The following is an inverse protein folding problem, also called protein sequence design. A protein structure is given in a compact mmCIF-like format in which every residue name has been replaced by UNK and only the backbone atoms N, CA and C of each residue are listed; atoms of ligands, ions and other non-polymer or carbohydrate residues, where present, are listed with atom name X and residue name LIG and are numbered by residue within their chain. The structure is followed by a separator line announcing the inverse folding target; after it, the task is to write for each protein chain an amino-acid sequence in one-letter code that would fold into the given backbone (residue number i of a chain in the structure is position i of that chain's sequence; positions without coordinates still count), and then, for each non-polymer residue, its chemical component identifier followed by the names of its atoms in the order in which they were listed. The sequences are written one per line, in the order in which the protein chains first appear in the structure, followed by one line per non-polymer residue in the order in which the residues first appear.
data_IF_041709046728
#
_entry.id   IF_041709046728
#
_cell.length_a   1.000
_cell.length_b   1.000
_cell.length_c   1.000
_cell.angle_alpha   90.00
_cell.angle_beta   90.00
_cell.angle_gamma   90.00
#
_symmetry.space_group_name_H-M   'P 1'
#
loop_
_entity.id
_entity.type
_entity.pdbx_description
1 polymer ?
#
# COMPACT_ATOMS: atom_id res chain seq x y z
N UNK A 1 17.20 74.95 -29.96
CA UNK A 1 15.89 74.79 -31.01
C UNK A 1 15.80 73.28 -31.24
N UNK A 2 14.76 72.53 -30.90
CA UNK A 2 14.30 71.45 -31.25
C UNK A 2 14.99 70.30 -31.20
N UNK A 3 14.64 68.48 -31.02
CA UNK A 3 13.91 68.32 -30.56
C UNK A 3 13.82 67.00 -29.66
N UNK A 4 13.07 66.43 -28.84
CA UNK A 4 12.28 65.23 -28.29
C UNK A 4 13.11 64.26 -29.19
N UNK A 5 13.34 63.04 -28.40
CA UNK A 5 12.99 61.95 -28.65
C UNK A 5 13.12 60.74 -27.09
N UNK A 6 12.08 60.31 -26.48
CA UNK A 6 11.64 59.39 -25.24
C UNK A 6 12.03 58.16 -26.06
N UNK A 7 13.07 57.76 -25.41
CA UNK A 7 13.25 55.95 -25.00
C UNK A 7 13.76 55.30 -23.73
N UNK A 8 12.60 54.20 -23.52
CA UNK A 8 12.39 53.59 -22.66
C UNK A 8 13.20 52.68 -21.75
N UNK A 9 13.47 51.93 -20.80
CA UNK A 9 13.93 51.26 -20.35
C UNK A 9 15.33 51.34 -18.83
N UNK A 10 14.80 50.99 -17.28
CA UNK A 10 14.13 49.70 -16.87
C UNK A 10 14.26 50.27 -15.49
N UNK A 11 12.96 50.17 -15.01
CA UNK A 11 12.55 49.90 -13.33
C UNK A 11 12.48 48.34 -12.98
N UNK A 12 13.14 47.51 -12.90
CA UNK A 12 13.20 45.73 -12.28
C UNK A 12 12.49 46.06 -10.55
N UNK A 13 11.62 46.19 -10.63
CA UNK A 13 10.24 45.96 -9.29
C UNK A 13 10.33 44.41 -9.98
N UNK A 14 10.45 43.48 -8.92
CA UNK A 14 9.87 42.16 -8.77
C UNK A 14 8.46 41.89 -8.35
N UNK A 15 7.85 40.98 -9.06
CA UNK A 15 6.18 41.03 -8.81
C UNK A 15 6.34 39.95 -7.46
N UNK A 16 5.53 39.90 -6.95
CA UNK A 16 5.13 39.48 -5.44
C UNK A 16 4.00 38.46 -5.45
N UNK A 17 3.75 37.63 -6.40
CA UNK A 17 2.42 36.81 -6.65
C UNK A 17 1.75 36.63 -5.42
N UNK A 18 1.48 36.99 -4.10
CA UNK A 18 0.18 36.59 -3.75
C UNK A 18 -0.83 35.80 -3.99
N UNK A 19 -1.16 35.08 -5.06
CA UNK A 19 -2.08 34.16 -5.18
C UNK A 19 -3.43 33.62 -3.86
N UNK A 20 -3.94 34.59 -3.33
CA UNK A 20 -5.57 34.62 -3.06
C UNK A 20 -5.90 32.93 -2.32
N UNK A 21 -5.87 33.35 -1.24
CA UNK A 21 -7.18 32.57 -0.49
C UNK A 21 -8.03 33.61 -0.28
N UNK A 22 -9.19 33.76 -0.27
CA UNK A 22 -10.15 35.03 -0.17
C UNK A 22 -10.21 34.08 2.25
N UNK A 23 -9.92 34.91 2.92
CA UNK A 23 -9.97 34.77 4.52
C UNK A 23 -11.52 35.14 4.60
N UNK A 24 -12.04 34.08 4.99
CA UNK A 24 -13.11 33.79 5.80
C UNK A 24 -13.08 34.91 6.84
N UNK A 25 -13.59 36.33 7.23
CA UNK A 25 -13.77 37.00 8.47
C UNK A 25 -14.74 36.40 8.99
N UNK A 26 -14.72 35.98 10.31
CA UNK A 26 -15.69 35.72 11.17
C UNK A 26 -16.04 36.65 12.16
N UNK A 27 -17.44 37.39 11.47
CA UNK A 27 -17.78 38.83 12.31
C UNK A 27 -18.31 38.14 13.39
N UNK A 28 -17.44 38.37 14.71
CA UNK A 28 -17.87 37.85 16.07
C UNK A 28 -18.50 38.84 16.81
N UNK A 29 -20.36 39.31 16.81
CA UNK A 29 -20.83 40.75 17.35
C UNK A 29 -21.02 39.87 18.71
N UNK A 30 -20.41 40.10 19.89
CA UNK A 30 -20.51 40.08 21.61
C UNK A 30 -22.35 39.41 22.14
N UNK A 31 -22.10 39.05 22.98
CA UNK A 31 -23.05 38.86 24.28
C UNK A 31 -24.39 38.30 23.95
N UNK A 32 -25.33 37.50 25.16
CA UNK A 32 -24.52 36.53 26.60
C UNK A 32 -25.48 35.48 27.02
N UNK A 33 -24.68 34.51 27.16
CA UNK A 33 -25.32 33.47 27.98
C UNK A 33 -26.92 33.08 28.38
N UNK A 34 -27.01 31.35 28.61
CA UNK A 34 -27.42 30.94 29.21
C UNK A 34 -27.32 29.22 28.86
N UNK A 35 -27.66 28.12 29.39
CA UNK A 35 -26.74 26.40 29.09
C UNK A 35 -28.31 25.76 29.08
N UNK A 36 -28.40 25.15 27.70
CA UNK A 36 -29.27 23.90 27.16
C UNK A 36 -28.96 22.56 27.34
N UNK A 37 -29.19 21.79 28.55
CA UNK A 37 -29.06 20.18 28.32
C UNK A 37 -29.56 19.67 26.89
N UNK A 38 -29.01 18.97 26.28
CA UNK A 38 -30.07 18.52 24.94
C UNK A 38 -28.85 17.21 24.74
N UNK A 39 -29.32 15.52 25.31
CA UNK A 39 -29.33 14.18 25.01
C UNK A 39 -29.09 13.79 23.77
N UNK A 40 -27.81 13.25 23.85
CA UNK A 40 -27.24 13.03 22.28
C UNK A 40 -27.06 11.34 22.49
N UNK A 41 -28.22 10.93 22.00
CA UNK A 41 -27.63 9.32 21.52
C UNK A 41 -27.04 9.36 20.52
N UNK A 42 -26.00 8.23 21.26
CA UNK A 42 -24.99 7.89 20.35
C UNK A 42 -25.10 6.39 19.44
N UNK A 43 -25.56 7.77 18.12
CA UNK A 43 -25.57 6.01 17.08
C UNK A 43 -24.43 6.01 16.80
N UNK A 44 -24.13 4.70 16.69
CA UNK A 44 -22.28 4.63 15.51
C UNK A 44 -22.32 5.02 14.38
N UNK A 45 -21.82 5.94 13.66
CA UNK A 45 -21.30 6.49 12.69
C UNK A 45 -20.78 5.36 11.77
N UNK A 46 -21.65 5.38 10.58
CA UNK A 46 -21.65 4.05 9.18
C UNK A 46 -19.59 4.51 8.93
N UNK A 47 -19.08 3.41 8.70
CA UNK A 47 -18.01 3.22 8.65
C UNK A 47 -17.40 3.84 7.52
N UNK A 48 -16.34 4.67 7.32
CA UNK A 48 -16.01 5.23 6.18
C UNK A 48 -16.07 4.91 4.99
N UNK A 49 -16.92 5.19 3.94
CA UNK A 49 -16.87 4.65 2.64
C UNK A 49 -15.46 4.26 2.00
N UNK A 50 -14.83 3.39 1.54
CA UNK A 50 -13.71 3.32 1.48
C UNK A 50 -13.21 3.95 -0.03
N UNK A 51 -13.17 4.75 -0.64
CA UNK A 51 -12.63 5.53 -1.87
C UNK A 51 -11.50 4.89 -2.00
N UNK A 52 -11.47 4.51 -3.64
CA UNK A 52 -10.37 4.05 -4.17
C UNK A 52 -9.58 5.28 -4.55
N UNK A 53 -8.62 5.16 -3.45
CA UNK A 53 -7.46 5.92 -3.48
C UNK A 53 -6.57 5.55 -4.38
N UNK A 54 -5.45 6.97 -4.51
CA UNK A 54 -4.67 6.35 -5.92
C UNK A 54 -3.86 5.67 -5.56
N UNK A 55 -3.68 4.93 -6.44
CA UNK A 55 -2.38 3.28 -6.06
C UNK A 55 -0.72 4.03 -5.09
N UNK A 56 -0.84 2.69 -3.89
CA UNK A 56 0.07 3.41 -3.36
C UNK A 56 1.14 2.78 -3.66
N UNK A 57 2.32 3.28 -4.07
CA UNK A 57 3.72 2.41 -4.19
C UNK A 57 3.77 1.63 -3.17
N UNK A 58 3.54 0.11 -3.96
CA UNK A 58 4.41 -1.22 -2.98
C UNK A 58 5.93 -1.11 -3.16
N UNK A 59 6.54 -0.69 -2.05
CA UNK A 59 8.06 -1.53 -1.83
C UNK A 59 7.92 -3.09 -1.74
N UNK A 60 8.56 -3.13 -2.74
CA UNK A 60 9.03 -4.80 -2.71
C UNK A 60 9.75 -5.39 -1.46
N UNK A 61 9.27 -5.58 -0.49
CA UNK A 61 10.03 -6.21 0.68
C UNK A 61 10.34 -7.79 0.15
N UNK A 62 11.45 -8.26 0.14
CA UNK A 62 11.75 -9.91 0.26
C UNK A 62 10.82 -10.87 0.59
N UNK A 63 10.47 -11.53 0.03
CA UNK A 63 9.68 -12.32 0.80
C UNK A 63 10.47 -13.20 2.19
N UNK A 64 9.66 -13.22 3.35
CA UNK A 64 10.48 -13.99 4.46
C UNK A 64 10.92 -15.35 4.62
N UNK A 65 11.34 -16.32 4.68
CA UNK A 65 11.94 -17.39 4.51
C UNK A 65 10.68 -18.01 4.55
N UNK A 66 10.17 -18.52 5.90
CA UNK A 66 8.71 -19.00 6.28
C UNK A 66 7.74 -18.92 4.88
N UNK A 67 7.28 -17.86 4.36
CA UNK A 67 6.55 -17.27 2.95
C UNK A 67 6.98 -18.04 1.71
N UNK A 68 8.54 -18.22 1.53
CA UNK A 68 9.10 -18.66 0.63
C UNK A 68 8.77 -20.31 0.52
N UNK A 69 9.19 -21.24 1.19
CA UNK A 69 8.80 -22.43 2.24
C UNK A 69 7.54 -22.82 2.07
N UNK A 70 6.69 -22.12 2.19
CA UNK A 70 5.16 -22.18 2.47
C UNK A 70 4.56 -21.98 0.95
N UNK A 71 5.16 -20.83 0.09
CA UNK A 71 4.78 -21.26 -1.27
C UNK A 71 5.49 -22.26 -2.51
N UNK A 72 6.32 -22.67 -2.03
CA UNK A 72 7.00 -24.06 -2.68
C UNK A 72 6.26 -25.37 -2.52
N UNK A 73 5.89 -25.48 -0.80
CA UNK A 73 5.27 -26.86 -0.75
C UNK A 73 3.83 -26.60 -1.39
N UNK A 74 3.35 -25.41 -1.33
CA UNK A 74 2.07 -25.26 -2.30
C UNK A 74 2.26 -25.49 -3.39
N UNK A 75 3.35 -25.05 -4.28
CA UNK A 75 3.61 -25.42 -5.47
C UNK A 75 3.34 -26.63 -5.72
N UNK A 76 4.41 -27.40 -4.84
CA UNK A 76 4.66 -29.02 -5.00
C UNK A 76 2.98 -29.88 -4.83
N UNK A 77 2.36 -29.15 -3.76
CA UNK A 77 1.01 -30.30 -3.66
C UNK A 77 0.02 -29.78 -4.83
N UNK A 78 0.26 -28.33 -5.61
CA UNK A 78 -0.60 -28.39 -6.23
C UNK A 78 -0.26 -29.15 -7.96
N UNK A 79 0.89 -29.41 -8.29
CA UNK A 79 0.99 -30.36 -9.60
C UNK A 79 1.43 -31.71 -9.01
N UNK A 80 1.96 -31.99 -7.75
CA UNK A 80 2.34 -33.50 -7.10
C UNK A 80 1.78 -33.64 -6.17
N UNK A 81 0.56 -33.82 -5.71
CA UNK A 81 -0.77 -33.85 -4.23
C UNK A 81 0.48 -35.18 -3.47
N UNK A 82 0.83 -36.18 -4.37
CA UNK A 82 0.95 -37.78 -3.72
C UNK A 82 2.59 -37.67 -2.96
N UNK A 83 3.44 -36.32 -3.54
CA UNK A 83 4.81 -35.84 -2.59
C UNK A 83 4.41 -35.96 -0.82
N UNK A 84 3.48 -34.77 -1.35
CA UNK A 84 2.63 -34.69 0.10
C UNK A 84 2.32 -35.75 1.28
N UNK A 85 1.43 -36.73 0.71
CA UNK A 85 0.53 -37.30 1.06
C UNK A 85 1.00 -38.75 1.19
N UNK A 86 2.16 -39.34 0.82
CA UNK A 86 2.68 -40.37 0.67
C UNK A 86 1.72 -41.82 -0.08
N UNK A 87 0.86 -41.33 -0.59
CA UNK A 87 0.80 -41.88 -1.41
C UNK A 87 1.53 -42.35 -2.68
N UNK A 88 1.68 -43.79 -2.89
CA UNK A 88 2.34 -44.67 -3.76
C UNK A 88 1.91 -44.54 -5.23
N UNK A 89 2.06 -43.70 -6.44
CA UNK A 89 2.08 -44.07 -7.04
C UNK A 89 2.71 -45.15 -8.07
N UNK A 90 1.55 -46.07 -8.28
CA UNK A 90 2.46 -47.50 -9.04
C UNK A 90 1.79 -47.10 -10.14
N UNK A 91 2.86 -46.02 -10.84
CA UNK A 91 3.50 -46.43 -12.20
C UNK A 91 4.87 -46.27 -12.14
N UNK A 92 5.41 -47.17 -12.66
CA UNK A 92 7.08 -47.50 -12.97
C UNK A 92 7.62 -46.40 -13.77
N UNK A 93 7.18 -45.52 -14.39
CA UNK A 93 7.70 -44.71 -15.09
C UNK A 93 7.44 -43.47 -14.38
N UNK A 94 7.58 -42.71 -13.30
CA UNK A 94 7.84 -41.47 -12.82
C UNK A 94 8.30 -40.26 -13.74
N UNK A 95 7.33 -39.51 -13.85
CA UNK A 95 8.39 -38.76 -14.59
C UNK A 95 9.17 -37.61 -14.28
N UNK A 96 10.63 -37.32 -14.54
CA UNK A 96 11.94 -36.50 -14.21
C UNK A 96 11.00 -35.31 -13.53
N UNK A 97 10.19 -34.51 -13.68
CA UNK A 97 9.44 -33.73 -12.84
C UNK A 97 9.11 -34.39 -11.57
N UNK A 98 8.22 -35.34 -11.05
CA UNK A 98 7.98 -36.28 -9.85
C UNK A 98 9.43 -36.31 -9.20
N UNK A 99 10.39 -36.83 -9.44
CA UNK A 99 11.55 -37.41 -8.87
C UNK A 99 12.30 -35.92 -8.69
N UNK A 100 11.79 -34.85 -9.57
CA UNK A 100 12.67 -33.35 -9.13
C UNK A 100 11.43 -33.14 -7.76
N UNK A 101 10.34 -32.85 -7.96
CA UNK A 101 9.21 -32.58 -7.01
C UNK A 101 9.69 -33.55 -5.76
N UNK A 102 9.90 -34.62 -5.67
CA UNK A 102 10.22 -35.10 -4.27
C UNK A 102 11.40 -34.81 -3.71
N UNK A 103 12.78 -34.94 -4.54
CA UNK A 103 13.74 -34.10 -3.91
C UNK A 103 14.21 -32.96 -3.47
N UNK A 104 13.26 -31.99 -4.06
CA UNK A 104 12.81 -30.15 -3.25
C UNK A 104 11.88 -30.40 -2.07
N UNK A 105 10.74 -31.18 -1.95
CA UNK A 105 10.04 -30.94 -1.26
C UNK A 105 10.97 -31.77 0.24
N UNK A 106 12.07 -33.18 0.27
CA UNK A 106 12.84 -32.85 0.97
C UNK A 106 13.62 -32.07 1.65
N UNK A 107 14.28 -31.57 0.53
CA UNK A 107 14.96 -30.10 1.27
C UNK A 107 14.54 -29.32 1.82
N UNK A 108 13.20 -28.52 1.20
CA UNK A 108 12.36 -27.89 2.39
C UNK A 108 12.14 -28.28 3.58
N UNK A 109 11.49 -29.47 3.62
CA UNK A 109 11.85 -29.95 5.41
C UNK A 109 12.81 -30.05 5.64
N UNK A 110 13.74 -30.50 5.25
CA UNK A 110 15.06 -30.22 5.87
C UNK A 110 15.36 -29.15 6.46
N UNK A 111 15.33 -27.80 5.64
CA UNK A 111 15.50 -26.67 5.74
C UNK A 111 15.06 -26.05 6.83
N UNK A 112 13.37 -25.99 6.58
CA UNK A 112 12.24 -25.68 7.69
C UNK A 112 12.68 -26.21 8.86
N UNK A 113 13.14 -27.70 9.19
CA UNK A 113 13.78 -28.22 10.47
C UNK A 113 14.72 -27.50 11.07
N UNK A 114 15.74 -27.34 10.32
CA UNK A 114 17.08 -26.70 10.58
C UNK A 114 17.29 -25.31 11.20
N UNK A 115 16.32 -24.57 10.11
CA UNK A 115 16.06 -22.90 10.84
C UNK A 115 15.16 -22.56 10.75
N UNK A 116 14.03 -23.27 11.26
CA UNK A 116 12.71 -22.76 11.63
C UNK A 116 12.20 -23.52 12.68
N UNK A 117 12.47 -24.23 13.15
CA UNK A 117 12.06 -25.62 14.28
C UNK A 117 13.20 -25.44 15.10
#
# INVERSE_FOLDING_TARGET
MNNNMNNSTSTTTAPTRKRGRPRKEKTTVPVPATPTVSASTSTPAPAPAKKRGRPRKIQKTEATDLQKITNVKNFIMKYHPSVANGTEETRSDAPESMKMAKSLWEKVVSYEKKYLV
#
